data_IF_269935962427
#
_entry.id   IF_269935962427
#
_cell.length_a   1.000
_cell.length_b   1.000
_cell.length_c   1.000
_cell.angle_alpha   90.00
_cell.angle_beta   90.00
_cell.angle_gamma   90.00
#
_symmetry.space_group_name_H-M   'P 1'
#
loop_
_entity.id
_entity.type
_entity.pdbx_description
1 polymer ?
#
# COMPACT_ATOMS: atom_id res chain seq x y z
N UNK A 1 0.62 13.38 10.80
CA UNK A 1 -0.91 13.24 10.68
C UNK A 1 -0.22 11.47 9.65
N UNK A 2 0.24 10.40 10.62
CA UNK A 2 0.72 9.44 9.76
C UNK A 2 -0.34 8.07 10.30
N UNK A 3 -0.85 8.29 11.67
CA UNK A 3 -1.32 7.35 12.13
C UNK A 3 -2.46 6.91 11.28
N UNK A 4 -2.99 7.34 10.65
CA UNK A 4 -4.08 6.95 9.85
C UNK A 4 -3.86 6.47 8.49
N UNK A 5 -3.18 6.81 7.40
CA UNK A 5 -2.22 6.21 6.95
C UNK A 5 -1.98 5.09 7.28
N UNK A 6 -0.58 4.63 8.07
CA UNK A 6 -0.68 3.41 8.75
C UNK A 6 -1.63 2.28 8.87
N UNK A 7 -2.16 3.01 9.54
CA UNK A 7 -3.69 1.95 9.72
C UNK A 7 -4.17 1.44 8.82
N UNK A 8 -4.63 2.54 7.76
CA UNK A 8 -5.35 1.86 6.34
C UNK A 8 -4.33 0.53 5.91
N UNK A 9 -3.00 0.75 5.88
CA UNK A 9 -1.96 0.18 5.28
C UNK A 9 -2.07 -1.55 6.22
N UNK A 10 -2.19 -1.34 7.31
CA UNK A 10 -2.32 -2.51 8.29
C UNK A 10 -3.09 -3.72 7.74
N UNK A 11 -4.66 -2.44 8.58
CA UNK A 11 -5.67 -2.94 7.71
C UNK A 11 -6.09 -4.08 6.29
N UNK A 12 -5.41 -3.32 5.31
CA UNK A 12 -5.06 -3.95 4.11
C UNK A 12 -4.70 -4.66 4.23
N UNK A 13 -3.76 -5.12 4.81
CA UNK A 13 -2.48 -6.55 5.03
C UNK A 13 -2.81 -7.42 6.05
N UNK A 14 -3.53 -7.20 7.08
CA UNK A 14 -3.87 -7.63 7.57
C UNK A 14 -5.59 -8.86 7.23
N UNK A 15 -5.89 -7.69 6.42
CA UNK A 15 -7.51 -8.50 6.05
C UNK A 15 -7.33 -9.16 4.73
N UNK A 16 -5.71 -9.70 4.19
CA UNK A 16 -5.63 -10.15 3.55
C UNK A 16 -4.32 -11.57 3.83
N UNK A 17 -4.74 -11.76 5.50
CA UNK A 17 -3.68 -13.13 5.90
C UNK A 17 -2.01 -12.72 6.32
N UNK A 18 -1.62 -11.17 6.33
CA UNK A 18 -0.32 -10.57 6.93
C UNK A 18 0.29 -10.59 8.06
N UNK A 19 0.89 -11.16 8.72
CA UNK A 19 1.25 -10.48 9.87
C UNK A 19 1.66 -9.36 9.66
N UNK A 20 1.81 -8.25 10.40
CA UNK A 20 2.09 -6.65 10.30
C UNK A 20 2.54 -6.01 11.70
N UNK A 21 4.09 -5.93 11.17
CA UNK A 21 4.95 -5.13 11.91
C UNK A 21 4.79 -3.97 11.97
N UNK A 22 4.57 -3.05 13.11
CA UNK A 22 4.99 -1.56 12.75
C UNK A 22 6.82 -1.16 13.43
N UNK A 23 7.32 -0.51 12.84
CA UNK A 23 8.77 -0.34 13.29
C UNK A 23 9.09 0.56 14.24
N UNK A 24 8.31 1.33 14.09
CA UNK A 24 8.37 2.45 15.36
C UNK A 24 6.75 3.19 15.90
N UNK A 25 6.66 3.51 16.90
CA UNK A 25 5.32 4.25 17.53
C UNK A 25 5.70 5.67 17.77
N UNK A 26 6.64 6.19 17.17
CA UNK A 26 6.91 7.34 17.91
C UNK A 26 7.97 7.74 16.79
N UNK A 27 7.83 9.62 16.57
CA UNK A 27 8.49 9.69 15.34
C UNK A 27 9.60 10.84 16.12
N UNK A 28 10.65 10.85 15.12
CA UNK A 28 12.08 11.49 16.09
C UNK A 28 11.75 12.81 15.04
N UNK A 29 11.92 13.80 15.99
CA UNK A 29 11.71 15.48 15.86
C UNK A 29 13.28 16.21 15.83
N UNK A 30 14.09 15.55 16.76
CA UNK A 30 15.01 16.82 16.98
C UNK A 30 16.55 16.17 15.90
N UNK A 31 16.32 15.44 15.15
CA UNK A 31 17.24 14.66 14.21
C UNK A 31 16.87 14.13 12.57
N UNK A 32 17.54 14.59 11.56
CA UNK A 32 17.04 13.84 9.99
C UNK A 32 16.88 12.34 10.32
N UNK A 33 15.58 11.57 9.90
CA UNK A 33 15.31 10.37 9.77
C UNK A 33 16.48 9.70 9.44
N UNK A 34 16.73 8.50 9.67
CA UNK A 34 17.64 7.39 9.54
C UNK A 34 17.11 6.51 8.16
N UNK A 35 17.76 5.90 7.69
CA UNK A 35 17.09 5.13 6.42
C UNK A 35 16.33 4.25 6.67
N UNK A 36 16.32 3.42 7.87
CA UNK A 36 15.29 2.33 8.27
C UNK A 36 14.15 3.00 9.05
N UNK A 37 14.23 4.32 9.61
CA UNK A 37 13.58 4.76 10.39
C UNK A 37 12.26 5.61 9.11
N UNK A 38 12.70 5.07 7.91
CA UNK A 38 11.48 5.58 6.62
C UNK A 38 10.73 4.46 6.12
N UNK A 39 11.03 3.04 6.58
CA UNK A 39 10.06 2.08 6.61
C UNK A 39 9.55 1.87 8.37
N UNK A 40 7.54 1.87 7.35
CA UNK A 40 6.62 2.21 8.42
C UNK A 40 6.50 0.85 9.03
N UNK A 41 6.21 -0.12 7.76
CA UNK A 41 5.55 -1.51 8.11
C UNK A 41 6.39 -2.36 8.00
N UNK A 42 6.37 -4.10 8.25
CA UNK A 42 7.17 -5.35 7.66
C UNK A 42 5.77 -5.92 7.20
N UNK A 43 5.92 -6.63 6.73
CA UNK A 43 4.47 -7.40 6.44
C UNK A 43 5.10 -8.73 6.05
N UNK A 44 4.28 -9.89 6.76
CA UNK A 44 4.64 -11.60 6.22
C UNK A 44 3.66 -12.11 5.62
N UNK A 45 3.45 -12.86 4.68
CA UNK A 45 2.50 -13.55 4.21
C UNK A 45 2.81 -15.14 4.42
N UNK A 46 2.43 -16.34 5.44
CA UNK A 46 2.83 -17.46 5.79
C UNK A 46 2.02 -18.11 4.53
N UNK A 47 0.88 -17.84 3.96
CA UNK A 47 0.33 -18.57 2.98
C UNK A 47 0.86 -18.32 1.48
N UNK A 48 1.74 -17.39 1.39
CA UNK A 48 2.56 -16.81 -0.16
C UNK A 48 2.38 -17.89 -1.09
N UNK A 49 2.35 -17.98 -2.03
CA UNK A 49 2.43 -19.07 -3.52
C UNK A 49 3.98 -19.05 -4.09
N UNK A 50 4.79 -18.19 -3.24
CA UNK A 50 6.27 -18.11 -3.99
C UNK A 50 6.75 -17.66 -5.35
N UNK A 51 5.94 -17.11 -5.89
CA UNK A 51 6.37 -16.57 -7.39
C UNK A 51 7.04 -15.18 -7.44
N UNK A 52 6.68 -14.48 -6.52
CA UNK A 52 6.93 -12.92 -6.46
C UNK A 52 5.77 -12.56 -7.66
N UNK A 53 5.47 -11.07 -7.10
CA UNK A 53 4.34 -10.58 -7.93
C UNK A 53 4.95 -10.55 -9.24
N UNK A 54 3.26 -10.46 -10.14
CA UNK A 54 3.73 -10.45 -11.64
C UNK A 54 3.46 -9.08 -12.25
N UNK A 55 2.71 -8.51 -11.60
CA UNK A 55 2.84 -7.03 -11.49
C UNK A 55 3.47 -5.88 -10.65
N UNK A 56 3.63 -4.93 -11.47
CA UNK A 56 4.10 -3.93 -10.08
C UNK A 56 3.36 -3.21 -9.54
N UNK A 57 2.20 -2.56 -9.70
CA UNK A 57 1.40 -2.14 -9.18
C UNK A 57 0.54 -3.64 -8.18
N UNK A 58 0.66 -3.76 -7.22
CA UNK A 58 -0.10 -4.52 -6.71
C UNK A 58 -1.80 -4.30 -6.71
N UNK A 59 -2.47 -5.37 -6.00
CA UNK A 59 -3.88 -4.96 -5.76
C UNK A 59 -4.18 -6.09 -4.87
N UNK A 60 -5.57 -6.50 -4.54
CA UNK A 60 -5.42 -8.03 -3.80
C UNK A 60 -5.77 -9.27 -4.39
N UNK A 61 -5.21 -9.30 -5.86
CA UNK A 61 -5.32 -10.24 -7.08
C UNK A 61 -3.48 -10.99 -6.58
N UNK A 62 -2.56 -9.60 -6.87
CA UNK A 62 -1.57 -9.75 -6.69
C UNK A 62 -0.80 -10.24 -5.44
N UNK A 63 -1.66 -9.75 -4.40
CA UNK A 63 -0.97 -9.62 -3.11
C UNK A 63 -0.51 -11.08 -2.49
N UNK A 64 -1.44 -12.15 -2.24
CA UNK A 64 -1.16 -13.51 -1.97
C UNK A 64 0.13 -13.46 -2.76
N UNK A 65 0.50 -13.55 -3.97
CA UNK A 65 2.58 -13.47 -4.32
C UNK A 65 3.47 -13.21 -3.32
N UNK A 66 3.28 -12.51 -2.56
CA UNK A 66 3.97 -11.16 -2.08
C UNK A 66 4.29 -11.86 -0.36
N UNK A 67 4.99 -12.63 -0.38
CA UNK A 67 5.80 -13.14 0.72
C UNK A 67 6.09 -13.02 1.98
N UNK A 68 7.21 -11.88 2.15
CA UNK A 68 7.42 -10.34 2.86
C UNK A 68 7.69 -9.41 2.33
N UNK A 69 7.63 -8.27 3.15
CA UNK A 69 7.84 -6.64 2.57
C UNK A 69 8.22 -5.67 3.08
N UNK A 70 9.06 -5.05 3.21
CA UNK A 70 8.99 -3.69 3.48
C UNK A 70 8.25 -2.89 3.14
N UNK A 71 7.47 -1.62 3.56
CA UNK A 71 6.48 -1.21 3.45
C UNK A 71 6.76 0.57 3.79
N UNK A 72 7.33 1.43 2.95
CA UNK A 72 7.15 2.81 2.98
C UNK A 72 5.52 3.39 2.61
N UNK A 73 5.16 3.90 3.66
CA UNK A 73 3.83 4.93 3.11
C UNK A 73 4.26 6.25 3.08
N UNK A 74 3.77 6.86 1.94
CA UNK A 74 3.75 8.07 1.70
C UNK A 74 2.18 8.45 1.73
N UNK A 75 1.80 9.59 2.52
CA UNK A 75 0.71 9.64 3.06
C UNK A 75 -0.15 10.46 1.89
N UNK A 76 -1.34 9.94 1.97
CA UNK A 76 -2.77 9.94 0.99
C UNK A 76 -2.67 11.77 0.20
N UNK A 77 -2.71 12.58 1.41
CA UNK A 77 -2.24 13.81 1.17
C UNK A 77 -1.17 14.78 0.37
N UNK A 78 -0.59 13.59 0.45
CA UNK A 78 0.49 14.62 -1.03
C UNK A 78 0.56 14.23 -2.55
N UNK A 79 1.14 14.92 -3.05
CA UNK A 79 1.05 15.19 -4.78
C UNK A 79 0.74 13.32 -5.45
N UNK A 80 0.34 13.23 -6.58
CA UNK A 80 0.37 12.05 -7.54
C UNK A 80 1.99 11.77 -7.80
N UNK A 81 2.38 11.01 -7.64
CA UNK A 81 3.85 10.52 -8.04
C UNK A 81 3.74 10.61 -9.43
N UNK A 82 4.16 11.51 -10.41
CA UNK A 82 4.21 11.93 -11.51
C UNK A 82 5.82 12.14 -11.71
N UNK A 83 6.90 12.03 -12.58
CA UNK A 83 8.29 11.64 -12.49
C UNK A 83 9.01 12.62 -12.07
N UNK A 84 8.57 14.27 -12.16
CA UNK A 84 8.87 15.26 -11.78
C UNK A 84 9.12 15.76 -10.46
N UNK A 85 7.61 14.78 -9.79
CA UNK A 85 7.53 14.75 -8.14
C UNK A 85 8.66 14.10 -7.76
N UNK A 86 8.77 12.65 -8.59
CA UNK A 86 9.48 11.41 -7.92
C UNK A 86 11.42 12.05 -8.10
N UNK A 87 11.61 13.05 -9.01
CA UNK A 87 12.76 13.45 -9.47
C UNK A 87 13.29 14.49 -7.99
N UNK A 88 12.32 15.32 -8.14
CA UNK A 88 12.65 16.14 -6.78
C UNK A 88 12.64 15.93 -5.22
N UNK A 89 12.33 14.68 -4.85
CA UNK A 89 11.75 14.03 -3.47
C UNK A 89 12.64 12.83 -3.31
N UNK A 90 14.27 12.73 -3.49
CA UNK A 90 14.82 11.56 -3.39
C UNK A 90 14.45 10.95 -1.93
N UNK A 91 14.36 11.49 -1.19
CA UNK A 91 13.66 11.02 0.10
C UNK A 91 12.63 9.76 0.50
N UNK A 92 12.03 9.91 -0.66
CA UNK A 92 10.97 8.55 -1.14
C UNK A 92 11.61 7.63 -0.90
N UNK A 93 13.11 7.34 -1.38
CA UNK A 93 13.68 5.98 -1.78
C UNK A 93 14.49 5.80 -0.67
N UNK A 94 14.61 6.10 1.02
CA UNK A 94 15.34 6.19 1.56
C UNK A 94 15.18 4.98 2.28
N UNK A 95 14.00 4.10 1.97
CA UNK A 95 13.09 2.67 2.69
C UNK A 95 14.29 1.68 1.52
N UNK A 96 14.74 1.73 0.54
CA UNK A 96 15.62 1.23 -0.17
C UNK A 96 16.63 0.91 -0.63
N UNK A 97 16.96 1.65 0.28
CA UNK A 97 18.67 1.66 0.85
C UNK A 97 19.37 0.54 1.40
N UNK A 98 20.78 0.18 1.13
CA UNK A 98 21.34 -1.12 1.46
C UNK A 98 21.37 -1.14 3.24
N UNK A 99 21.47 0.03 3.90
CA UNK A 99 21.16 -0.07 5.07
C UNK A 99 19.93 -0.37 5.92
N UNK A 100 18.72 0.14 5.42
CA UNK A 100 17.45 0.26 5.39
C UNK A 100 16.55 -1.81 5.28
N UNK A 101 17.48 -1.94 4.43
CA UNK A 101 16.91 -3.31 3.81
C UNK A 101 18.06 -4.49 4.22
N UNK A 102 19.39 -4.37 4.75
CA UNK A 102 19.61 -4.99 5.43
C UNK A 102 19.36 -5.08 6.97
N UNK A 103 18.88 -4.16 7.65
CA UNK A 103 18.34 -4.29 9.12
C UNK A 103 17.31 -5.15 9.09
N UNK A 104 15.89 -4.37 7.95
CA UNK A 104 14.82 -6.08 7.82
C UNK A 104 15.27 -6.85 7.38
N UNK A 105 16.18 -7.18 6.75
CA UNK A 105 16.91 -8.81 6.49
C UNK A 105 16.83 -9.58 7.94
N UNK A 106 17.53 -8.84 9.00
CA UNK A 106 17.87 -9.52 9.99
C UNK A 106 16.57 -10.05 10.79
N UNK A 107 15.16 -9.20 10.84
CA UNK A 107 14.39 -9.28 11.18
C UNK A 107 13.51 -10.12 10.80
N UNK A 108 13.09 -10.31 9.26
CA UNK A 108 12.42 -11.18 8.37
C UNK A 108 13.02 -12.31 7.35
N UNK A 109 14.09 -12.20 7.37
CA UNK A 109 15.27 -12.95 6.49
C UNK A 109 15.19 -12.28 4.92
N UNK A 110 15.58 -12.64 4.85
CA UNK A 110 16.52 -11.87 3.42
C UNK A 110 15.78 -12.75 2.11
N UNK A 111 14.85 -14.37 2.08
CA UNK A 111 14.49 -14.92 1.29
C UNK A 111 13.55 -14.12 0.53
N UNK A 112 12.88 -14.07 -0.88
CA UNK A 112 11.76 -13.02 -1.18
C UNK A 112 11.44 -11.84 -0.64
N UNK A 113 12.42 -10.83 0.09
CA UNK A 113 12.09 -9.56 0.90
C UNK A 113 11.92 -8.71 -0.12
N UNK A 114 10.62 -7.70 -0.75
CA UNK A 114 10.33 -6.83 -1.60
C UNK A 114 10.23 -5.56 -1.08
N UNK A 115 10.23 -4.54 -1.75
CA UNK A 115 10.17 -3.26 -1.11
C UNK A 115 8.85 -2.59 -1.94
N UNK A 116 7.72 -2.62 -0.73
CA UNK A 116 6.75 -2.25 -1.38
C UNK A 116 6.66 -0.60 -1.13
N UNK A 117 6.26 0.27 -2.29
CA UNK A 117 5.90 1.73 -1.80
C UNK A 117 4.29 1.93 -1.63
N UNK A 118 3.69 2.68 -0.88
CA UNK A 118 2.35 3.01 -0.68
C UNK A 118 2.15 4.40 -1.29
N UNK A 119 1.24 4.68 -1.93
CA UNK A 119 1.42 6.22 -2.56
C UNK A 119 -0.58 6.67 -2.54
N UNK A 120 -0.02 7.96 -2.72
CA UNK A 120 -1.90 8.25 -3.03
C UNK A 120 -2.54 7.88 -4.26
N UNK A 121 -1.72 7.90 -5.52
CA UNK A 121 -1.79 7.42 -6.73
C UNK A 121 -0.74 7.65 -7.24
N UNK A 122 -0.86 6.92 -8.53
CA UNK A 122 0.38 7.23 -9.81
C UNK A 122 -0.93 8.65 -11.15
N UNK A 123 -0.27 8.94 -12.05
CA UNK A 123 -0.53 9.72 -12.63
C UNK A 123 -1.86 9.08 -14.14
N UNK A 124 -3.10 9.53 -14.25
CA UNK A 124 -3.48 9.08 -14.95
C UNK A 124 -3.54 8.90 -16.65
N UNK A 125 -2.50 9.63 -17.16
CA UNK A 125 -2.27 9.64 -18.46
C UNK A 125 -1.36 8.45 -18.63
N UNK A 126 -1.33 7.73 -19.54
CA UNK A 126 -1.00 5.93 -19.47
C UNK A 126 0.44 6.59 -19.62
N UNK A 127 1.31 7.30 -20.66
CA UNK A 127 2.30 7.30 -21.11
C UNK A 127 3.37 8.07 -19.99
N UNK A 128 2.74 8.84 -19.17
CA UNK A 128 3.34 9.82 -18.20
C UNK A 128 3.17 8.63 -16.85
N UNK A 129 2.58 8.06 -16.55
CA UNK A 129 1.77 6.83 -15.41
C UNK A 129 3.34 5.64 -15.98
N UNK A 130 3.48 4.97 -17.14
CA UNK A 130 4.31 4.12 -17.89
C UNK A 130 6.06 5.05 -17.04
N UNK A 131 6.08 6.11 -17.48
CA UNK A 131 7.33 6.93 -16.55
C UNK A 131 7.66 6.82 -15.57
N UNK A 132 6.38 7.15 -14.73
CA UNK A 132 6.78 7.15 -13.36
C UNK A 132 7.20 5.60 -12.60
N UNK A 133 6.66 4.40 -13.47
CA UNK A 133 6.32 2.75 -12.74
C UNK A 133 8.37 2.87 -12.89
N UNK A 134 8.81 2.81 -14.44
CA UNK A 134 10.01 2.75 -14.87
C UNK A 134 11.05 3.64 -13.66
N UNK A 135 10.72 4.65 -13.25
CA UNK A 135 11.46 5.38 -12.42
C UNK A 135 11.41 4.54 -11.25
N UNK A 136 10.52 4.36 -10.68
CA UNK A 136 10.74 3.47 -9.16
C UNK A 136 11.12 2.24 -9.69
N UNK A 137 10.95 1.60 -10.36
CA UNK A 137 11.44 0.24 -10.61
C UNK A 137 13.19 0.13 -10.65
N UNK A 138 14.13 1.47 -11.60
CA UNK A 138 15.24 1.68 -11.70
C UNK A 138 15.68 2.45 -10.00
N UNK A 139 14.95 2.89 -9.07
CA UNK A 139 15.71 3.36 -7.87
C UNK A 139 15.36 1.66 -7.03
N UNK A 140 14.39 1.36 -7.49
CA UNK A 140 15.15 -0.25 -6.35
C UNK A 140 13.48 -0.42 -5.83
N UNK A 141 12.53 -0.26 -6.25
CA UNK A 141 10.80 -0.14 -5.56
C UNK A 141 11.15 -1.40 -6.13
N UNK A 142 10.08 -3.00 -5.74
CA UNK A 142 9.51 -3.66 -6.49
C UNK A 142 7.99 -3.82 -6.23
N UNK A 143 7.62 -2.99 -5.87
CA UNK A 143 5.78 -2.61 -6.12
C UNK A 143 5.02 -1.24 -5.57
N UNK A 144 4.16 -1.31 -6.12
CA UNK A 144 3.35 0.32 -5.75
C UNK A 144 1.81 -0.20 -5.31
N UNK A 145 1.65 0.11 -4.45
CA UNK A 145 0.26 0.38 -3.89
C UNK A 145 -0.63 1.44 -3.45
N UNK A 146 -1.93 1.85 -4.33
CA UNK A 146 -2.37 3.00 -4.36
C UNK A 146 -3.61 2.75 -3.03
N UNK A 147 -3.46 3.88 -2.35
CA UNK A 147 -4.54 4.33 -1.31
C UNK A 147 -5.79 3.92 -1.77
N UNK A 148 -6.26 4.05 -3.33
CA UNK A 148 -7.64 4.06 -3.93
C UNK A 148 -8.10 2.78 -3.94
N UNK A 149 -7.05 1.74 -4.04
CA UNK A 149 -6.80 0.06 -4.53
C UNK A 149 -6.72 -0.64 -3.01
N UNK A 150 -6.52 0.32 -2.05
CA UNK A 150 -6.62 -0.47 -0.53
C UNK A 150 -8.11 0.02 -0.02
N UNK A 151 -8.48 1.63 -0.08
CA UNK A 151 -9.44 1.65 0.35
C UNK A 151 -11.12 0.97 -0.31
N UNK A 152 -10.70 1.01 -1.48
CA UNK A 152 -11.60 0.25 -2.64
C UNK A 152 -11.87 -1.37 -2.14
N UNK A 153 -10.79 -1.95 -1.62
CA UNK A 153 -10.75 -3.20 -1.43
C UNK A 153 -11.52 -3.50 -0.21
N UNK A 154 -10.82 -2.88 1.28
CA UNK A 154 -11.34 -2.59 2.43
C UNK A 154 -12.82 -2.00 2.97
N UNK A 155 -13.54 -1.36 1.38
CA UNK A 155 -14.86 -1.38 1.44
C UNK A 155 -15.84 -2.34 1.34
N UNK A 156 -15.19 -3.00 0.17
CA UNK A 156 -15.69 -4.44 -0.57
C UNK A 156 -15.74 -5.59 0.41
N UNK A 157 -14.70 -5.45 1.55
CA UNK A 157 -14.61 -6.49 2.57
C UNK A 157 -15.11 -6.40 3.74
N UNK A 158 -15.80 -5.15 4.14
CA UNK A 158 -16.45 -4.92 5.06
C UNK A 158 -17.72 -5.41 4.91
N UNK A 159 -18.62 -5.85 5.50
CA UNK A 159 -19.69 -6.42 5.62
C UNK A 159 -20.58 -6.06 7.24
N UNK A 160 -21.39 -5.59 7.06
CA UNK A 160 -22.84 -4.84 8.22
C UNK A 160 -22.94 -5.63 9.29
N UNK A 161 -22.84 -6.72 9.17
CA UNK A 161 -23.60 -8.14 10.03
C UNK A 161 -21.97 -8.25 10.72
N UNK A 162 -20.92 -7.77 10.62
CA UNK A 162 -19.95 -7.97 11.15
C UNK A 162 -19.47 -7.28 12.38
N UNK A 163 -18.90 -7.59 13.28
CA UNK A 163 -18.18 -6.66 14.60
C UNK A 163 -17.05 -7.04 14.37
N UNK A 164 -16.40 -5.48 14.36
CA UNK A 164 -15.02 -5.19 13.78
C UNK A 164 -14.59 -4.34 15.04
N UNK A 165 -14.86 -4.18 16.27
CA UNK A 165 -14.42 -3.58 17.67
C UNK A 165 -12.79 -3.56 17.80
N UNK A 166 -12.06 -4.17 17.33
CA UNK A 166 -10.50 -4.26 17.37
C UNK A 166 -9.61 -3.48 16.38
N UNK A 167 -10.74 -2.64 15.51
CA UNK A 167 -10.76 -1.31 14.19
C UNK A 167 -11.51 -0.36 14.27
N UNK A 168 -11.02 0.62 14.67
CA UNK A 168 -11.66 2.13 14.28
C UNK A 168 -12.14 2.15 12.90
N UNK A 169 -11.04 1.75 11.96
CA UNK A 169 -11.39 2.26 10.83
C UNK A 169 -12.20 1.43 9.85
N UNK A 170 -12.27 -0.12 10.03
CA UNK A 170 -13.38 -0.94 9.82
C UNK A 170 -14.49 -0.97 10.17
N UNK A 171 -14.59 -0.54 11.87
CA UNK A 171 -15.53 0.16 12.12
C UNK A 171 -16.72 1.57 11.66
N UNK A 172 -15.43 2.45 11.06
CA UNK A 172 -15.82 3.47 10.99
C UNK A 172 -16.24 3.46 8.94
N UNK A 173 -15.93 2.34 8.35
CA UNK A 173 -16.31 1.98 7.09
C UNK A 173 -17.59 1.18 7.18
N UNK A 174 -17.80 0.19 8.06
CA UNK A 174 -19.57 -0.51 8.18
C UNK A 174 -20.34 0.44 8.77
N UNK A 175 -20.14 1.69 9.50
CA UNK A 175 -20.71 2.69 9.89
C UNK A 175 -21.30 3.45 8.63
N UNK A 176 -20.65 3.63 7.92
CA UNK A 176 -20.54 4.50 6.33
C UNK A 176 -21.69 3.46 5.46
N UNK A 177 -21.06 2.17 5.28
CA UNK A 177 -21.84 0.75 4.29
C UNK A 177 -23.39 0.96 5.06
N UNK A 178 -23.27 0.61 6.97
CA UNK A 178 -24.90 0.61 7.07
C UNK A 178 -25.67 1.89 6.74
N UNK A 179 -25.42 3.16 6.53
CA UNK A 179 -26.34 4.13 6.34
C UNK A 179 -25.87 4.41 4.55
N UNK A 180 -25.58 3.88 3.78
CA UNK A 180 -25.72 3.45 2.58
C UNK A 180 -24.77 5.36 2.09
N UNK A 181 -23.78 4.99 3.10
CA UNK A 181 -22.82 6.82 2.61
C UNK A 181 -22.06 6.31 1.60
N UNK A 182 -21.61 4.94 1.89
CA UNK A 182 -20.61 4.05 0.76
C UNK A 182 -21.08 2.91 -0.36
N UNK A 183 -20.84 3.53 -1.73
CA UNK A 183 -21.73 2.29 -2.46
C UNK A 183 -20.22 1.23 -2.64
N UNK A 184 -20.29 -0.35 -2.36
CA UNK A 184 -20.12 -1.15 -3.51
C UNK A 184 -19.25 -0.70 -5.01
N UNK A 185 -18.00 -0.61 -5.06
CA UNK A 185 -17.87 -0.62 -6.50
C UNK A 185 -18.83 -0.53 -8.02
N UNK A 186 -19.79 -0.61 -8.03
CA UNK A 186 -20.71 -1.34 -9.44
C UNK A 186 -19.93 -1.48 -10.46
N UNK A 187 -19.82 -2.52 -11.11
CA UNK A 187 -19.74 -2.92 -12.57
C UNK A 187 -20.89 -1.90 -12.92
N UNK A 188 -20.22 -0.99 -13.78
CA UNK A 188 -20.77 -0.69 -14.52
C UNK A 188 -21.44 -1.40 -15.71
N UNK A 189 -22.47 -1.90 -16.22
CA UNK A 189 -22.81 -2.51 -17.22
C UNK A 189 -23.32 -1.48 -17.90
N UNK A 190 -22.13 -1.52 -19.04
CA UNK A 190 -22.63 -0.55 -20.13
C UNK A 190 -23.73 -1.01 -20.60
N UNK A 191 -24.91 -1.08 -20.49
CA UNK A 191 -26.09 -1.81 -21.56
C UNK A 191 -26.10 -0.59 -22.98
N UNK A 192 -25.64 -1.57 -23.72
CA UNK A 192 -25.63 -1.43 -24.84
C UNK A 192 -26.96 -0.73 -25.38
N UNK A 193 -27.38 0.32 -25.68
CA UNK A 193 -28.78 1.05 -26.67
C UNK A 193 -28.60 0.34 -27.82
N UNK A 194 -30.06 -0.37 -27.87
CA UNK A 194 -30.22 -0.66 -28.99
C UNK A 194 -31.22 -0.03 -29.87
N UNK A 195 -30.16 0.43 -30.22
CA UNK A 195 -30.63 1.20 -31.70
C UNK A 195 -31.75 0.22 -32.97
N UNK A 196 -33.24 1.24 -33.03
CA UNK A 196 -34.23 1.12 -33.25
C UNK A 196 -33.83 1.93 -34.39
#
# INVERSE_FOLDING_TARGET
MSAVDETIVREYFEAHGFLVCQRRKYVVQSRQKRADEEISLIVLNPQASGHGPSEFELNSETLPQVSRAIVSVKGWHTEVFAPGVLAHQPKIFRFVEASAVEEAKKLVGSDGLLKILVVPGLPRDQKTRDRSIELLRARGVDGVISFRAMLSDLIARVHTNRNYQKSDLLQTLRLLKNYELLRDPQLELKLKAKRR
#
